data_IF_393568172969
#
_entry.id   IF_393568172969
#
_cell.length_a   1.000
_cell.length_b   1.000
_cell.length_c   1.000
_cell.angle_alpha   90.00
_cell.angle_beta   90.00
_cell.angle_gamma   90.00
#
_symmetry.space_group_name_H-M   'P 1'
#
loop_
_entity.id
_entity.type
_entity.pdbx_description
1 polymer ?
#
# COMPACT_ATOMS: atom_id res chain seq x y z
N UNK A 1 -2.45 -5.64 2.86
CA UNK A 1 -2.31 -4.34 3.43
C UNK A 1 -0.71 -4.14 3.68
N UNK A 2 -0.03 -2.80 3.43
CA UNK A 2 0.95 -2.57 3.58
C UNK A 2 1.08 -2.23 5.01
N UNK A 3 2.63 -2.34 5.24
CA UNK A 3 3.44 -2.03 6.35
C UNK A 3 2.88 -0.69 6.98
N UNK A 4 3.21 0.10 6.19
CA UNK A 4 2.94 1.88 6.17
C UNK A 4 1.94 1.88 4.90
N UNK A 5 1.32 2.73 4.97
CA UNK A 5 0.50 3.85 4.17
C UNK A 5 0.43 5.25 4.41
N UNK A 6 0.33 5.86 3.18
CA UNK A 6 -0.24 7.46 3.12
C UNK A 6 -0.97 7.76 2.40
N UNK A 7 -1.82 8.89 2.71
CA UNK A 7 -2.71 9.51 1.53
C UNK A 7 -2.88 10.81 2.87
N UNK A 8 -2.46 11.75 1.14
CA UNK A 8 -3.15 13.15 1.96
C UNK A 8 -4.61 13.52 2.30
N UNK A 9 -4.42 14.38 3.27
CA UNK A 9 -5.89 14.60 4.60
C UNK A 9 -6.48 15.36 3.43
N UNK A 10 -6.31 16.22 2.38
CA UNK A 10 -7.39 16.73 1.38
C UNK A 10 -7.85 15.38 0.42
N UNK A 11 -7.60 14.65 0.30
CA UNK A 11 -8.05 12.87 -0.17
C UNK A 11 -8.71 11.80 0.93
N UNK A 12 -8.61 12.62 2.25
CA UNK A 12 -9.21 11.88 3.26
C UNK A 12 -10.55 12.68 3.45
N UNK A 13 -11.25 12.74 2.82
CA UNK A 13 -13.07 13.19 3.32
C UNK A 13 -13.39 12.03 3.63
N UNK A 14 -13.27 11.73 5.44
CA UNK A 14 -13.84 10.84 5.84
C UNK A 14 -13.58 9.32 6.44
N UNK A 15 -12.06 9.00 5.61
CA UNK A 15 -11.61 7.53 5.65
C UNK A 15 -11.67 7.33 7.34
N UNK A 16 -11.90 6.50 7.83
CA UNK A 16 -12.19 5.76 9.21
C UNK A 16 -10.81 4.95 9.08
N UNK A 17 -9.74 5.11 10.28
CA UNK A 17 -8.76 4.23 10.59
C UNK A 17 -8.84 2.66 10.01
N UNK A 18 -10.51 2.38 10.17
CA UNK A 18 -10.40 0.73 9.52
C UNK A 18 -10.41 0.74 8.18
N UNK A 19 -10.82 1.71 7.16
CA UNK A 19 -11.05 1.83 5.87
C UNK A 19 -9.83 1.04 4.91
N UNK A 20 -9.57 0.18 4.71
CA UNK A 20 -8.49 -0.35 4.40
C UNK A 20 -8.84 -0.97 2.65
N UNK A 21 -8.65 -0.18 1.70
CA UNK A 21 -8.86 -0.91 0.08
C UNK A 21 -10.38 -0.41 -0.09
N UNK A 22 -11.25 -0.34 0.13
CA UNK A 22 -12.69 0.35 0.00
C UNK A 22 -13.30 1.64 1.14
N UNK A 23 -13.64 2.27 0.50
CA UNK A 23 -13.83 3.64 1.02
C UNK A 23 -15.71 4.10 0.52
N UNK A 24 -16.88 3.77 1.05
CA UNK A 24 -17.92 3.77 0.94
C UNK A 24 -18.47 2.93 -0.53
N UNK A 25 -17.62 1.90 -0.94
CA UNK A 25 -18.06 0.87 -1.76
C UNK A 25 -16.84 0.86 -3.06
N UNK A 26 -16.55 2.52 -2.99
CA UNK A 26 -15.12 2.36 -4.15
C UNK A 26 -14.09 1.85 -3.78
N UNK A 27 -13.34 1.41 -4.87
CA UNK A 27 -11.99 1.52 -4.44
C UNK A 27 -10.80 2.23 -3.76
N UNK A 28 -10.48 2.78 -2.68
CA UNK A 28 -9.34 3.44 -2.37
C UNK A 28 -7.99 3.02 -1.93
N UNK A 29 -7.01 3.58 -2.54
CA UNK A 29 -5.85 3.48 -2.42
C UNK A 29 -4.82 4.48 -1.81
N UNK A 30 -4.24 4.30 -1.27
CA UNK A 30 -3.26 5.07 -0.12
C UNK A 30 -2.25 5.90 -1.37
N UNK A 31 -1.79 6.99 -1.59
CA UNK A 31 -1.11 7.84 -2.23
C UNK A 31 0.26 6.74 -2.30
N UNK A 32 0.82 6.80 -1.32
CA UNK A 32 2.14 6.12 -0.75
C UNK A 32 1.73 4.42 -0.21
N UNK A 33 2.68 3.86 -0.02
CA UNK A 33 3.30 2.72 0.33
C UNK A 33 4.60 2.05 0.70
N UNK A 34 4.48 1.70 2.09
CA UNK A 34 5.78 0.94 2.67
C UNK A 34 5.65 -0.11 2.78
N UNK A 35 6.82 -1.33 2.32
CA UNK A 35 6.80 -2.42 2.92
C UNK A 35 8.16 -2.39 3.09
N UNK A 36 8.35 -3.55 4.45
CA UNK A 36 9.97 -3.74 4.95
C UNK A 36 9.62 -5.41 5.11
N UNK A 37 11.24 -5.46 4.69
CA UNK A 37 12.02 -7.14 4.23
C UNK A 37 12.35 -7.26 5.67
N UNK A 38 12.03 -8.49 5.73
CA UNK A 38 12.28 -9.36 7.56
C UNK A 38 14.04 -9.12 7.31
N UNK A 39 14.59 -9.44 6.71
CA UNK A 39 16.43 -9.56 6.76
C UNK A 39 16.82 -9.56 5.08
N UNK A 40 17.96 -9.15 4.77
CA UNK A 40 18.40 -9.87 3.42
C UNK A 40 18.50 -11.15 3.96
N UNK A 41 19.12 -12.09 2.64
CA UNK A 41 19.85 -13.41 2.78
C UNK A 41 18.50 -14.58 2.36
N UNK A 42 18.47 -15.66 3.20
CA UNK A 42 18.00 -16.67 2.95
C UNK A 42 16.28 -16.54 3.44
N UNK A 43 15.98 -15.48 4.06
CA UNK A 43 14.77 -15.18 4.74
C UNK A 43 13.91 -13.57 4.30
N UNK A 44 14.76 -12.87 2.92
CA UNK A 44 14.41 -12.26 2.24
C UNK A 44 12.96 -11.95 1.40
N UNK A 45 11.91 -11.36 1.55
CA UNK A 45 10.53 -11.79 0.84
C UNK A 45 10.83 -10.69 -0.41
N UNK A 46 12.31 -9.94 -0.94
CA UNK A 46 12.56 -8.86 -1.70
C UNK A 46 11.46 -9.25 -3.66
N UNK A 47 11.75 -10.46 -3.89
CA UNK A 47 11.07 -11.21 -4.86
C UNK A 47 9.63 -10.46 -4.76
N UNK A 48 9.25 -11.56 -3.72
CA UNK A 48 7.59 -11.07 -3.22
C UNK A 48 6.70 -9.62 -3.02
N UNK A 49 7.86 -9.13 -2.29
CA UNK A 49 7.38 -7.38 -2.24
C UNK A 49 7.43 -6.47 -3.63
N UNK A 50 8.56 -7.01 -4.78
CA UNK A 50 8.57 -6.49 -5.55
C UNK A 50 7.39 -6.83 -6.80
N UNK A 51 7.01 -8.16 -6.71
CA UNK A 51 5.25 -8.92 -7.28
C UNK A 51 4.30 -7.90 -6.52
N UNK A 52 4.36 -7.36 -5.05
CA UNK A 52 3.23 -7.11 -5.01
C UNK A 52 2.96 -5.44 -5.10
N UNK A 53 4.32 -4.89 -5.24
CA UNK A 53 4.37 -3.83 -5.40
C UNK A 53 3.92 -3.50 -6.91
N UNK A 54 4.36 -4.06 -7.98
CA UNK A 54 3.68 -4.25 -9.66
C UNK A 54 2.29 -4.51 -9.29
N UNK A 55 1.69 -5.78 -8.92
CA UNK A 55 0.75 -6.09 -9.05
C UNK A 55 -0.70 -6.34 -8.40
N UNK A 56 0.01 -5.62 -7.32
CA UNK A 56 -1.45 -5.06 -6.24
C UNK A 56 -1.31 -4.00 -5.91
N UNK A 57 0.02 -2.99 -6.31
CA UNK A 57 -0.58 -1.47 -5.26
C UNK A 57 -0.23 -0.58 -6.47
N UNK A 58 0.77 -0.43 -7.38
CA UNK A 58 0.60 0.02 -8.82
C UNK A 58 -0.52 -0.01 -9.60
N UNK A 59 -1.07 -1.06 -9.75
CA UNK A 59 -2.23 -1.51 -10.73
C UNK A 59 -3.41 -0.90 -9.83
N UNK A 60 -3.46 -0.47 -8.88
CA UNK A 60 -4.62 0.41 -7.86
C UNK A 60 -4.61 1.86 -7.67
N UNK A 61 -3.93 2.36 -8.69
CA UNK A 61 -3.64 3.60 -8.12
C UNK A 61 -2.40 4.42 -6.93
N UNK A 62 -1.70 3.22 -6.21
CA UNK A 62 -0.78 3.78 -5.88
C UNK A 62 -0.10 4.69 -6.45
N UNK A 63 0.64 5.43 -6.15
CA UNK A 63 1.82 6.48 -6.79
C UNK A 63 2.74 6.23 -6.21
N UNK A 64 3.23 6.18 -5.59
CA UNK A 64 4.54 5.15 -4.92
C UNK A 64 4.95 4.24 -4.09
N UNK A 65 5.84 3.47 -4.11
CA UNK A 65 6.49 2.36 -3.33
C UNK A 65 7.57 2.40 -2.73
N UNK A 66 7.69 1.87 -1.85
CA UNK A 66 9.23 1.97 -1.31
C UNK A 66 9.40 0.61 -0.53
#
# INVERSE_FOLDING_TARGET
MPDVAYTPRDTDTDLSAESTWTYRGERYAPTIVVEIDKLSGRGSRRTALDHKMRNEYFQHGVQLGW
#
